data_IF_884320967121
#
_entry.id   IF_884320967121
#
_cell.length_a   1.000
_cell.length_b   1.000
_cell.length_c   1.000
_cell.angle_alpha   90.00
_cell.angle_beta   90.00
_cell.angle_gamma   90.00
#
_symmetry.space_group_name_H-M   'P 1'
#
loop_
_entity.id
_entity.type
_entity.pdbx_description
1 polymer ?
#
# COMPACT_ATOMS: atom_id res chain seq x y z
N UNK A 1 -16.31 17.07 8.29
CA UNK A 1 -16.76 16.00 8.33
C UNK A 1 -15.43 15.05 8.83
N UNK A 2 -14.72 14.71 7.97
CA UNK A 2 -13.48 13.86 8.57
C UNK A 2 -12.28 14.55 9.76
N UNK A 3 -12.25 16.03 9.53
CA UNK A 3 -11.62 16.78 10.94
C UNK A 3 -11.84 16.57 12.08
N UNK A 4 -13.45 15.94 12.43
CA UNK A 4 -14.04 16.15 13.39
C UNK A 4 -13.34 14.74 13.76
N UNK A 5 -12.29 14.01 13.63
CA UNK A 5 -11.80 13.12 14.67
C UNK A 5 -10.45 13.60 15.39
N UNK A 6 -10.18 14.81 14.95
CA UNK A 6 -9.21 15.40 15.89
C UNK A 6 -10.21 16.27 17.35
N UNK A 7 -11.61 16.04 17.34
CA UNK A 7 -12.15 16.36 18.37
C UNK A 7 -12.37 15.30 19.20
N UNK A 8 -12.10 13.71 19.29
CA UNK A 8 -12.24 12.47 19.76
C UNK A 8 -11.23 12.48 20.70
N UNK A 9 -11.20 11.77 21.85
CA UNK A 9 -10.66 11.69 22.82
C UNK A 9 -9.25 10.75 22.58
N UNK A 10 -7.78 11.15 22.37
CA UNK A 10 -6.57 10.37 22.16
C UNK A 10 -7.32 8.70 22.57
N UNK A 11 -7.68 8.81 24.05
CA UNK A 11 -7.44 7.69 24.77
C UNK A 11 -8.62 7.07 24.39
N UNK A 12 -10.19 7.17 23.21
CA UNK A 12 -10.92 6.75 23.31
C UNK A 12 -10.16 5.51 21.53
N UNK A 13 -9.46 7.01 20.95
CA UNK A 13 -9.27 6.37 19.88
C UNK A 13 -8.04 5.22 20.23
N UNK A 14 -7.26 5.41 21.05
CA UNK A 14 -6.08 4.32 21.06
C UNK A 14 -6.79 3.16 21.42
N UNK A 15 -7.83 3.05 22.47
CA UNK A 15 -8.79 2.22 22.90
C UNK A 15 -9.53 1.46 22.05
N UNK A 16 -10.05 2.03 20.89
CA UNK A 16 -10.55 1.16 19.80
C UNK A 16 -9.38 0.62 18.81
N UNK A 17 -8.49 1.26 18.42
CA UNK A 17 -7.00 0.48 17.62
C UNK A 17 -6.76 -0.91 18.54
N UNK A 18 -6.44 -0.73 19.88
CA UNK A 18 -6.13 -2.05 20.93
C UNK A 18 -7.53 -2.95 20.65
N UNK A 19 -8.39 -2.71 20.68
CA UNK A 19 -9.42 -3.68 20.31
C UNK A 19 -9.87 -4.51 19.35
N UNK A 20 -9.15 -3.71 18.27
CA UNK A 20 -9.31 -3.90 16.93
C UNK A 20 -8.07 -5.05 16.66
N UNK A 21 -7.21 -4.40 17.03
CA UNK A 21 -5.86 -5.65 17.13
C UNK A 21 -6.13 -6.88 18.43
N UNK A 22 -6.32 -7.10 19.20
CA UNK A 22 -7.11 -7.67 19.96
C UNK A 22 -7.89 -8.68 19.02
N UNK A 23 -9.22 -8.16 18.40
CA UNK A 23 -9.75 -9.11 17.63
C UNK A 23 -8.69 -9.95 16.66
N UNK A 24 -8.07 -9.05 16.15
CA UNK A 24 -6.76 -9.87 15.01
C UNK A 24 -6.34 -11.06 15.71
N UNK A 25 -5.26 -10.51 16.84
CA UNK A 25 -5.04 -11.95 17.59
C UNK A 25 -5.75 -12.91 17.86
N UNK A 26 -6.46 -12.71 18.40
CA UNK A 26 -7.83 -13.93 18.89
C UNK A 26 -8.29 -14.46 17.48
N UNK A 27 -8.38 -14.24 16.29
CA UNK A 27 -8.56 -15.11 15.18
C UNK A 27 -7.20 -15.44 14.56
N UNK A 28 -6.02 -14.79 14.30
CA UNK A 28 -4.80 -15.81 14.37
C UNK A 28 -4.92 -16.72 14.91
N UNK A 29 -4.62 -16.72 16.83
CA UNK A 29 -4.56 -17.65 17.32
C UNK A 29 -5.42 -19.07 17.26
N UNK A 30 -6.73 -18.58 16.97
CA UNK A 30 -7.76 -19.85 16.73
C UNK A 30 -7.60 -19.99 15.40
N UNK A 31 -7.01 -19.26 14.41
CA UNK A 31 -6.59 -20.12 13.11
C UNK A 31 -5.48 -21.11 13.13
N UNK A 32 -4.36 -20.74 13.67
CA UNK A 32 -3.22 -21.33 14.12
C UNK A 32 -3.59 -22.85 14.80
N UNK A 33 -4.66 -22.95 16.01
CA UNK A 33 -5.12 -24.01 16.48
C UNK A 33 -5.70 -24.76 14.88
N UNK A 34 -6.50 -24.61 14.34
CA UNK A 34 -6.99 -25.42 13.36
C UNK A 34 -6.11 -25.63 12.51
N UNK A 35 -5.79 -24.91 12.11
CA UNK A 35 -4.29 -25.47 11.03
C UNK A 35 -3.10 -26.59 11.04
N UNK A 36 -3.20 -26.21 12.69
CA UNK A 36 -2.37 -27.70 12.95
C UNK A 36 -2.75 -28.65 13.47
N UNK A 37 -3.91 -28.82 13.86
CA UNK A 37 -4.82 -29.90 14.17
C UNK A 37 -5.37 -30.57 12.32
N UNK A 38 -5.01 -29.69 11.44
CA UNK A 38 -5.54 -30.37 10.43
C UNK A 38 -4.25 -30.74 9.61
N UNK A 39 -2.90 -30.20 10.07
CA UNK A 39 -1.39 -30.45 9.43
C UNK A 39 -0.38 -31.19 10.26
N UNK A 40 -1.05 -31.63 11.12
CA UNK A 40 0.05 -32.66 12.08
C UNK A 40 0.74 -32.22 12.09
N UNK A 41 1.42 -31.05 13.01
CA UNK A 41 2.53 -30.35 13.23
C UNK A 41 2.90 -30.21 14.16
N UNK A 42 4.17 -30.41 14.85
CA UNK A 42 4.47 -30.40 16.21
C UNK A 42 3.58 -29.11 17.18
N UNK A 43 2.97 -29.62 17.82
CA UNK A 43 2.37 -28.81 18.85
C UNK A 43 2.71 -27.92 19.61
N UNK A 44 4.00 -27.82 20.01
CA UNK A 44 5.11 -27.26 20.83
C UNK A 44 5.61 -25.77 20.09
N UNK A 45 5.09 -26.33 19.00
CA UNK A 45 5.66 -24.86 17.57
C UNK A 45 4.47 -24.17 17.88
N UNK A 46 3.29 -24.52 17.80
CA UNK A 46 2.17 -23.80 17.62
C UNK A 46 1.73 -22.95 18.70
N UNK A 47 2.17 -23.90 20.27
CA UNK A 47 1.68 -23.28 21.67
C UNK A 47 2.70 -21.84 21.78
N UNK A 48 4.05 -22.13 21.31
CA UNK A 48 4.90 -20.85 21.45
C UNK A 48 4.36 -19.94 20.70
N UNK A 49 3.82 -20.35 19.07
CA UNK A 49 3.68 -19.01 18.57
C UNK A 49 2.42 -18.50 18.73
N UNK A 50 1.38 -19.36 19.49
CA UNK A 50 0.29 -18.80 20.23
C UNK A 50 0.89 -17.64 21.51
N UNK A 51 1.68 -18.17 22.14
CA UNK A 51 1.52 -17.85 23.39
C UNK A 51 2.70 -16.23 23.17
N UNK A 52 3.41 -16.51 22.34
CA UNK A 52 4.70 -14.84 21.58
C UNK A 52 3.74 -14.13 21.14
N UNK A 53 2.79 -14.18 20.85
CA UNK A 53 1.86 -13.25 20.06
C UNK A 53 1.42 -11.97 20.86
N UNK A 54 1.73 -10.58 20.92
CA UNK A 54 1.89 -10.07 21.79
C UNK A 54 1.05 -8.97 21.16
N UNK A 55 0.24 -8.63 22.02
CA UNK A 55 -0.98 -7.87 22.18
C UNK A 55 -0.33 -6.22 22.29
N UNK A 56 0.25 -6.16 23.21
CA UNK A 56 0.92 -4.80 23.45
C UNK A 56 2.39 -4.57 22.29
N UNK A 57 2.72 -5.70 21.80
CA UNK A 57 4.12 -5.30 20.81
C UNK A 57 3.38 -3.89 19.81
N UNK A 58 4.28 -3.76 19.23
CA UNK A 58 3.95 -3.01 17.01
C UNK A 58 3.01 -4.27 16.45
N UNK A 59 2.31 -3.91 15.51
CA UNK A 59 1.86 -5.25 14.48
C UNK A 59 2.51 -4.40 13.01
N UNK A 60 2.79 -4.89 12.36
CA UNK A 60 3.45 -4.57 10.90
C UNK A 60 2.56 -5.69 10.04
N UNK A 61 1.95 -4.99 9.39
CA UNK A 61 1.44 -6.16 8.34
C UNK A 61 1.86 -6.29 6.84
N UNK A 62 1.95 -6.80 6.19
CA UNK A 62 2.45 -7.34 4.73
C UNK A 62 1.64 -7.97 4.29
N UNK A 63 0.42 -7.42 3.34
CA UNK A 63 -0.81 -8.80 3.12
C UNK A 63 -0.73 -8.36 1.66
N UNK A 64 -0.42 -9.43 0.81
CA UNK A 64 -0.59 -8.87 -0.99
C UNK A 64 -0.25 -10.31 -0.99
N UNK A 65 -0.98 -10.19 -2.72
CA UNK A 65 0.00 -11.40 -3.71
C UNK A 65 1.39 -11.18 -3.99
N UNK A 66 1.71 -12.21 -3.68
CA UNK A 66 3.31 -12.70 -3.70
C UNK A 66 3.48 -12.92 -5.55
N UNK A 67 4.23 -11.37 -5.55
CA UNK A 67 5.06 -11.23 -7.15
C UNK A 67 6.01 -10.93 -6.81
N UNK A 68 7.16 -11.10 -7.36
CA UNK A 68 8.55 -10.04 -7.41
C UNK A 68 8.86 -9.15 -7.17
N UNK A 69 7.55 -8.35 -7.87
CA UNK A 69 8.09 -6.60 -7.95
C UNK A 69 6.86 -5.98 -6.66
N UNK A 70 6.70 -6.79 -5.76
CA UNK A 70 6.04 -6.38 -4.34
C UNK A 70 6.83 -6.67 -3.59
N UNK A 71 8.54 -7.13 -3.40
CA UNK A 71 9.34 -7.09 -3.30
C UNK A 71 9.41 -7.53 -1.50
N UNK A 72 8.50 -8.73 -1.16
CA UNK A 72 8.11 -9.27 -0.01
C UNK A 72 9.83 -9.78 0.54
N UNK A 73 10.55 -9.93 -0.04
CA UNK A 73 12.07 -9.93 0.87
C UNK A 73 12.75 -8.97 1.24
N UNK A 74 12.33 -8.03 0.88
CA UNK A 74 13.01 -6.73 1.38
C UNK A 74 13.69 -6.27 2.51
N UNK A 75 12.65 -6.79 3.39
CA UNK A 75 12.57 -7.17 4.91
C UNK A 75 13.54 -8.08 5.16
N UNK A 76 14.28 -8.72 4.58
CA UNK A 76 14.91 -9.76 4.95
C UNK A 76 16.39 -9.94 4.05
N UNK A 77 17.03 -8.68 3.60
CA UNK A 77 17.86 -8.33 3.05
C UNK A 77 19.12 -8.31 4.17
N UNK A 78 18.79 -7.45 5.00
CA UNK A 78 20.29 -8.24 6.23
C UNK A 78 19.11 -8.44 7.82
N UNK A 79 19.79 -9.75 7.76
CA UNK A 79 19.11 -10.60 8.71
C UNK A 79 19.87 -10.28 10.08
N UNK A 80 20.65 -9.95 10.24
CA UNK A 80 21.47 -9.16 11.37
C UNK A 80 21.04 -8.31 11.92
N UNK A 81 20.72 -6.78 11.13
CA UNK A 81 19.97 -5.77 11.44
C UNK A 81 18.28 -6.39 11.72
N UNK A 82 18.10 -7.14 11.33
CA UNK A 82 16.37 -7.53 11.40
C UNK A 82 16.16 -8.24 12.54
N UNK A 83 17.28 -8.97 12.88
CA UNK A 83 17.26 -9.74 14.64
C UNK A 83 17.17 -9.00 15.27
N UNK A 84 18.30 -8.04 15.29
CA UNK A 84 18.22 -6.59 16.30
C UNK A 84 17.28 -6.17 16.58
N UNK A 85 16.43 -5.62 15.58
CA UNK A 85 15.66 -4.64 15.60
C UNK A 85 14.14 -5.75 16.45
N UNK A 86 13.61 -6.95 15.82
CA UNK A 86 12.89 -7.64 16.76
C UNK A 86 12.75 -8.36 17.84
N UNK A 87 14.25 -8.28 18.49
CA UNK A 87 14.58 -8.93 19.57
C UNK A 87 14.84 -8.04 20.43
N UNK A 88 14.76 -6.50 20.60
CA UNK A 88 14.90 -5.53 21.02
C UNK A 88 13.51 -5.42 22.19
N UNK A 89 14.54 -5.93 23.56
CA UNK A 89 13.25 -5.67 24.69
C UNK A 89 12.44 -4.43 25.06
N UNK A 90 12.90 -3.36 24.72
CA UNK A 90 12.74 -1.84 24.33
C UNK A 90 11.78 -1.84 23.94
N UNK A 91 11.31 -2.26 23.05
CA UNK A 91 10.60 -2.15 21.65
C UNK A 91 10.04 -3.18 20.39
N UNK A 92 9.46 -3.95 21.42
CA UNK A 92 8.66 -5.02 20.73
C UNK A 92 8.04 -5.17 19.72
N UNK A 93 8.23 -5.49 18.26
CA UNK A 93 7.55 -6.14 17.41
C UNK A 93 7.66 -6.81 16.82
N UNK A 94 6.38 -7.34 15.81
CA UNK A 94 5.99 -8.20 15.43
C UNK A 94 5.51 -8.20 14.02
N UNK A 95 5.95 -8.64 13.17
CA UNK A 95 5.76 -8.55 11.41
C UNK A 95 4.53 -9.39 11.05
N UNK A 96 3.47 -9.69 10.19
CA UNK A 96 2.67 -10.49 10.03
C UNK A 96 2.84 -10.83 8.43
N UNK A 97 3.11 -11.49 8.11
CA UNK A 97 2.66 -11.65 6.75
C UNK A 97 2.03 -12.73 6.25
N UNK A 98 0.76 -12.30 4.80
CA UNK A 98 -0.18 -12.64 4.31
C UNK A 98 -0.04 -12.79 2.97
N UNK A 99 -0.38 -13.87 2.38
CA UNK A 99 -1.01 -13.68 0.59
C UNK A 99 -0.77 -14.66 0.03
N UNK A 100 -0.71 -14.84 -1.69
CA UNK A 100 -0.68 -16.27 -2.40
C UNK A 100 -0.01 -15.73 -3.84
N UNK A 101 0.66 -16.74 -4.12
CA UNK A 101 1.17 -16.86 -5.29
C UNK A 101 0.86 -17.40 -6.47
N UNK A 102 0.54 -17.09 -7.65
CA UNK A 102 -0.17 -17.67 -8.70
C UNK A 102 0.47 -19.09 -8.92
N UNK A 103 -0.26 -20.21 -9.56
CA UNK A 103 0.13 -21.41 -9.47
C UNK A 103 0.94 -21.39 -10.36
N UNK A 104 1.62 -20.95 -11.11
CA UNK A 104 2.20 -20.33 -12.15
C UNK A 104 3.63 -19.53 -12.01
N UNK A 105 3.36 -19.09 -10.43
CA UNK A 105 4.50 -18.23 -10.75
C UNK A 105 5.88 -18.75 -9.71
N UNK A 106 6.15 -19.51 -10.11
CA UNK A 106 7.45 -20.29 -9.36
C UNK A 106 8.33 -19.28 -8.41
N UNK A 107 8.38 -18.09 -8.91
CA UNK A 107 9.75 -17.08 -8.33
C UNK A 107 8.49 -16.48 -6.58
N UNK A 108 7.16 -16.26 -6.85
CA UNK A 108 6.28 -15.73 -5.86
C UNK A 108 6.01 -17.02 -5.09
N UNK A 109 5.81 -18.32 -5.24
CA UNK A 109 6.14 -19.10 -4.40
C UNK A 109 7.16 -19.50 -3.38
N UNK A 110 8.47 -19.30 -4.44
CA UNK A 110 9.72 -19.13 -3.49
C UNK A 110 10.10 -18.02 -2.47
N UNK A 111 9.53 -17.27 -2.46
CA UNK A 111 9.25 -16.04 -1.78
C UNK A 111 8.37 -16.29 -0.48
N UNK A 112 7.47 -17.08 -0.90
CA UNK A 112 6.44 -17.61 0.07
C UNK A 112 7.25 -18.60 1.30
N UNK A 113 8.06 -19.51 0.29
CA UNK A 113 8.64 -20.53 1.09
C UNK A 113 9.78 -19.97 1.72
N UNK A 114 10.66 -18.75 1.58
CA UNK A 114 11.80 -18.62 2.33
C UNK A 114 11.54 -17.77 3.20
N UNK A 115 10.42 -17.04 3.76
CA UNK A 115 9.56 -16.12 4.53
C UNK A 115 9.70 -17.22 5.57
N UNK A 116 8.61 -18.32 5.10
CA UNK A 116 8.59 -19.15 6.09
C UNK A 116 9.30 -20.04 6.70
N UNK A 117 10.38 -20.33 5.67
CA UNK A 117 11.36 -20.87 6.51
C UNK A 117 12.60 -20.06 7.65
N UNK A 118 12.67 -18.26 6.96
CA UNK A 118 13.36 -17.50 7.67
C UNK A 118 12.17 -17.82 9.79
N UNK A 119 10.69 -17.55 9.00
CA UNK A 119 9.97 -17.27 10.48
C UNK A 119 10.23 -18.09 11.52
N UNK A 120 10.38 -19.65 11.00
CA UNK A 120 11.19 -20.85 11.78
C UNK A 120 12.33 -21.21 12.52
N UNK A 121 13.53 -19.76 12.32
CA UNK A 121 14.24 -19.80 13.08
C UNK A 121 14.37 -19.35 14.57
N UNK A 122 15.48 -19.67 15.51
CA UNK A 122 15.07 -19.23 16.55
C UNK A 122 14.99 -17.63 16.76
N UNK A 123 15.96 -17.20 16.41
CA UNK A 123 15.93 -15.40 16.42
C UNK A 123 14.76 -14.75 16.12
N UNK A 124 13.75 -15.13 15.01
CA UNK A 124 12.73 -14.98 14.34
C UNK A 124 11.49 -15.39 14.66
N UNK A 125 11.31 -16.53 15.84
CA UNK A 125 9.96 -16.81 15.87
C UNK A 125 9.54 -16.48 16.92
N UNK A 126 7.90 -16.29 16.34
CA UNK A 126 7.30 -15.39 17.06
C UNK A 126 7.79 -13.55 16.79
N UNK A 127 8.50 -13.34 15.65
CA UNK A 127 8.57 -12.33 15.87
C UNK A 127 8.65 -12.15 13.97
N UNK A 128 8.62 -12.78 13.00
CA UNK A 128 7.64 -12.95 11.64
C UNK A 128 7.42 -14.15 11.75
N UNK A 129 6.06 -13.79 11.52
CA UNK A 129 4.83 -14.69 11.54
C UNK A 129 4.23 -14.83 9.76
N UNK A 130 3.98 -15.76 9.27
CA UNK A 130 3.56 -16.52 8.13
C UNK A 130 1.91 -17.08 8.38
N UNK A 131 1.19 -16.29 8.07
CA UNK A 131 -0.34 -16.54 8.29
C UNK A 131 -0.85 -17.16 6.59
N UNK A 132 -1.24 -18.14 6.71
CA UNK A 132 -1.85 -19.43 5.93
C UNK A 132 -3.38 -18.90 5.07
N UNK A 133 -3.31 -19.20 3.71
CA UNK A 133 -4.74 -19.38 4.08
C UNK A 133 -5.50 -18.35 3.35
N UNK A 134 -5.05 -16.51 3.38
CA UNK A 134 -4.92 -15.09 3.43
C UNK A 134 -6.25 -16.00 2.35
N UNK A 135 -7.36 -15.02 2.93
CA UNK A 135 -8.85 -14.92 2.25
C UNK A 135 -9.63 -13.28 2.71
N UNK A 136 -10.50 -13.34 2.12
CA UNK A 136 -11.03 -12.00 2.63
C UNK A 136 -11.67 -11.71 4.10
N UNK A 137 -11.61 -12.74 4.97
CA UNK A 137 -12.00 -13.22 6.12
C UNK A 137 -10.65 -12.73 7.31
N UNK A 138 -10.01 -13.02 6.70
CA UNK A 138 -8.25 -12.88 7.39
C UNK A 138 -7.67 -11.62 6.69
N UNK A 139 -7.96 -10.69 5.27
CA UNK A 139 -7.88 -9.99 5.23
C UNK A 139 -8.33 -8.58 5.39
N UNK A 140 -9.90 -8.59 6.35
CA UNK A 140 -10.45 -7.74 6.79
C UNK A 140 -9.90 -7.76 8.32
N UNK A 141 -9.67 -8.57 9.63
CA UNK A 141 -8.75 -8.39 10.40
C UNK A 141 -7.61 -8.01 10.46
N UNK A 142 -6.89 -7.88 9.29
CA UNK A 142 -5.36 -7.46 8.82
C UNK A 142 -5.65 -6.05 8.70
N UNK A 143 -6.14 -5.35 7.97
CA UNK A 143 -6.31 -4.37 7.47
C UNK A 143 -7.12 -3.45 8.72
N UNK A 144 -7.57 -3.61 9.54
CA UNK A 144 -8.26 -3.16 11.00
C UNK A 144 -7.48 -3.12 12.08
N UNK A 145 -6.49 -4.23 12.01
CA UNK A 145 -6.15 -4.98 13.47
C UNK A 145 -4.55 -4.68 13.82
N UNK A 146 -3.86 -4.50 12.74
CA UNK A 146 -2.40 -4.39 12.45
C UNK A 146 -2.26 -2.65 12.50
N UNK A 147 -1.06 -2.02 13.33
CA UNK A 147 -0.78 -0.74 13.84
C UNK A 147 -0.12 0.11 12.16
N UNK A 148 0.52 -0.72 11.75
CA UNK A 148 0.79 -0.11 10.27
C UNK A 148 0.98 -1.28 9.40
N UNK A 149 1.04 -0.88 8.11
CA UNK A 149 0.45 -1.16 6.64
C UNK A 149 1.59 -1.21 6.31
N UNK A 150 2.28 -2.32 5.82
CA UNK A 150 3.64 -1.72 4.91
C UNK A 150 3.74 -2.57 3.43
N UNK A 151 3.76 -1.34 2.58
CA UNK A 151 4.03 -1.78 1.37
C UNK A 151 5.53 -1.71 0.63
N UNK A 152 6.37 -2.61 -0.24
CA UNK A 152 7.53 -2.52 -0.55
C UNK A 152 7.61 -2.54 -2.20
N UNK A 153 6.58 -2.26 -3.04
CA UNK A 153 6.68 -2.16 -4.62
C UNK A 153 7.98 -1.64 -5.27
N UNK A 154 8.69 -2.03 -6.15
CA UNK A 154 9.66 -1.77 -7.04
C UNK A 154 8.65 -0.47 -7.78
N UNK A 155 9.41 0.53 -7.85
CA UNK A 155 8.60 1.72 -8.52
C UNK A 155 9.03 1.99 -9.36
N UNK A 156 8.29 1.90 -10.84
CA UNK A 156 7.39 2.95 -10.98
C UNK A 156 5.72 1.42 -11.06
N UNK A 157 6.10 0.37 -10.70
CA UNK A 157 5.41 -0.97 -10.60
C UNK A 157 3.91 -0.69 -10.43
N UNK A 158 3.83 -0.69 -8.70
CA UNK A 158 2.21 -0.29 -8.41
C UNK A 158 1.64 0.72 -8.80
N UNK A 159 0.40 -0.01 -9.49
CA UNK A 159 -0.54 1.09 -10.14
C UNK A 159 -1.44 2.22 -9.16
N UNK A 160 -1.70 1.13 -8.04
CA UNK A 160 -2.88 1.61 -6.88
C UNK A 160 -2.39 1.72 -5.53
N UNK A 161 -2.83 0.19 -5.28
CA UNK A 161 -2.01 -0.41 -3.57
C UNK A 161 -3.39 -0.12 -2.93
N UNK A 162 -4.40 -0.09 -3.52
CA UNK A 162 -5.81 0.20 -2.25
C UNK A 162 -5.60 -0.66 -0.99
N UNK A 163 -5.12 -1.67 -0.80
CA UNK A 163 -5.12 -2.11 0.46
C UNK A 163 -5.10 -1.31 1.22
N UNK A 164 -4.07 -0.20 1.21
CA UNK A 164 -3.03 0.44 2.23
C UNK A 164 -4.29 1.74 2.11
N UNK A 165 -5.32 1.73 1.30
CA UNK A 165 -6.60 2.83 1.77
C UNK A 165 -7.49 2.51 2.71
N UNK A 166 -7.80 1.06 2.50
CA UNK A 166 -8.56 -0.10 3.16
C UNK A 166 -7.47 0.77 5.03
N UNK A 167 -6.73 0.02 4.98
CA UNK A 167 -5.51 0.35 6.80
C UNK A 167 -5.78 1.61 6.57
N UNK A 168 -6.11 2.35 6.39
CA UNK A 168 -5.77 3.98 6.51
C UNK A 168 -7.24 4.33 6.88
N UNK A 169 -8.74 4.02 6.64
CA UNK A 169 -9.92 4.37 6.67
C UNK A 169 -10.18 3.62 8.17
N UNK A 170 -9.24 2.46 8.57
CA UNK A 170 -9.42 1.91 9.61
C UNK A 170 -8.00 2.24 10.83
N UNK A 171 -7.86 3.41 10.41
CA UNK A 171 -6.61 4.30 11.54
C UNK A 171 -5.31 3.00 11.61
N UNK A 172 -5.44 2.36 10.87
CA UNK A 172 -4.09 1.55 10.42
C UNK A 172 -2.70 2.90 9.65
N UNK A 173 -1.97 3.24 10.12
CA UNK A 173 -0.79 3.62 9.52
C UNK A 173 -0.31 3.29 8.61
N UNK A 174 0.13 4.10 7.13
CA UNK A 174 0.47 3.47 6.21
C UNK A 174 1.96 3.70 5.92
N UNK A 175 3.23 2.69 5.56
CA UNK A 175 4.22 2.89 5.46
C UNK A 175 4.46 2.14 4.76
N UNK A 176 5.15 3.17 3.27
CA UNK A 176 5.30 2.70 2.22
C UNK A 176 6.01 3.05 0.92
N UNK A 177 6.53 2.72 0.42
CA UNK A 177 7.59 3.17 -1.20
C UNK A 177 6.32 4.27 -1.49
N UNK A 178 6.91 5.39 -1.82
CA UNK A 178 6.37 6.60 -2.88
C UNK A 178 5.82 6.14 -4.08
N UNK A 179 4.89 4.98 -4.54
CA UNK A 179 4.34 4.45 -5.37
C UNK A 179 2.55 4.20 -5.23
N UNK A 180 1.94 4.28 -6.79
CA UNK A 180 0.65 3.94 -6.41
C UNK A 180 -0.03 5.51 -5.63
N UNK A 181 -0.82 4.70 -4.84
CA UNK A 181 -1.62 5.65 -4.10
C UNK A 181 -1.06 6.67 -3.35
N UNK A 182 0.07 5.73 -2.88
CA UNK A 182 1.03 6.47 -1.28
C UNK A 182 1.68 8.12 -2.13
N UNK A 183 2.16 7.46 -3.35
CA UNK A 183 2.73 8.66 -3.73
C UNK A 183 1.83 10.19 -4.02
N UNK A 184 0.80 10.27 -4.30
CA UNK A 184 -0.26 10.91 -4.32
C UNK A 184 -0.51 11.27 -2.54
N UNK A 185 -0.92 10.40 -1.95
CA UNK A 185 -1.75 10.49 -0.98
C UNK A 185 -1.00 10.92 0.08
N UNK A 186 0.69 10.28 0.27
CA UNK A 186 1.41 10.85 1.57
C UNK A 186 1.35 11.88 1.70
N UNK A 187 1.48 12.77 3.55
CA UNK A 187 1.99 13.81 4.08
C UNK A 187 2.37 13.72 5.36
N UNK A 188 3.54 14.46 5.20
CA UNK A 188 4.31 14.41 6.58
C UNK A 188 3.61 14.32 8.02
N UNK A 189 3.97 13.44 8.95
CA UNK A 189 3.19 13.10 9.91
C UNK A 189 1.87 12.60 10.21
N UNK A 190 1.54 11.75 9.35
CA UNK A 190 0.19 11.30 8.61
C UNK A 190 0.44 9.64 8.13
N UNK A 191 1.97 9.12 8.40
CA UNK A 191 2.68 8.37 8.16
C UNK A 191 4.21 8.13 7.50
N UNK A 192 4.78 7.17 7.00
CA UNK A 192 6.10 6.77 6.80
C UNK A 192 5.68 6.39 5.43
N UNK A 193 6.89 7.26 4.83
CA UNK A 193 7.50 6.96 3.18
C UNK A 193 9.10 6.66 2.76
N UNK A 194 9.48 5.38 2.27
CA UNK A 194 10.55 5.96 1.31
C UNK A 194 10.63 7.07 0.94
N UNK A 195 11.01 8.20 1.15
CA UNK A 195 11.08 9.80 0.57
C UNK A 195 12.12 9.88 -0.87
N UNK A 196 13.23 9.00 -0.62
CA UNK A 196 14.25 8.83 -1.98
C UNK A 196 13.21 8.65 -3.37
N UNK A 197 13.70 9.19 -4.04
CA UNK A 197 12.68 9.40 -5.44
C UNK A 197 13.72 8.37 -6.67
N UNK A 198 14.91 8.42 -6.43
CA UNK A 198 15.60 8.02 -7.61
C UNK A 198 15.52 6.92 -7.38
N UNK A 199 15.67 6.18 -8.81
CA UNK A 199 15.71 5.00 -8.99
C UNK A 199 17.02 4.19 -9.67
N UNK A 200 18.10 3.46 -9.19
CA UNK A 200 18.85 2.80 -9.79
C UNK A 200 18.87 1.58 -10.32
N UNK A 201 19.64 2.27 -11.58
CA UNK A 201 19.25 0.47 -12.57
C UNK A 201 19.38 -0.46 -11.97
N UNK A 202 20.66 -0.74 -11.16
CA UNK A 202 21.06 -1.85 -10.39
C UNK A 202 19.94 -1.99 -9.42
N UNK A 203 18.99 -3.18 -9.49
CA UNK A 203 18.14 -3.53 -8.70
C UNK A 203 18.34 -3.99 -7.22
N UNK A 204 19.85 -4.62 -6.93
CA UNK A 204 20.20 -5.05 -5.73
C UNK A 204 20.93 -3.73 -5.24
N UNK A 205 20.92 -3.28 -5.86
CA UNK A 205 21.64 -2.16 -5.04
C UNK A 205 20.45 -1.05 -4.32
N UNK A 206 19.65 -0.93 -5.25
CA UNK A 206 18.46 -0.30 -5.07
C UNK A 206 17.51 -0.76 -3.75
N UNK A 207 17.66 -2.66 -3.59
CA UNK A 207 16.62 -3.38 -2.29
C UNK A 207 17.61 -2.81 -1.48
N UNK A 208 19.11 -2.92 -1.08
CA UNK A 208 19.97 -2.70 -0.13
C UNK A 208 19.84 -1.80 0.11
N UNK A 209 19.44 -0.58 -0.25
CA UNK A 209 19.08 0.88 0.08
C UNK A 209 17.74 1.20 0.30
N UNK A 210 16.93 0.83 -0.03
CA UNK A 210 15.63 1.01 0.32
C UNK A 210 15.11 -0.12 1.71
N UNK A 211 15.90 -1.11 1.61
CA UNK A 211 15.75 -1.95 2.83
C UNK A 211 16.51 -1.13 4.21
N UNK A 212 17.98 -0.62 4.19
CA UNK A 212 18.32 0.30 4.75
C UNK A 212 17.73 1.17 5.65
N UNK A 213 16.70 2.20 4.36
CA UNK A 213 15.99 3.01 4.91
C UNK A 213 15.22 3.01 5.42
N UNK A 214 14.03 1.52 5.39
CA UNK A 214 13.18 0.98 6.43
C UNK A 214 14.09 0.84 7.59
N UNK A 215 15.05 0.03 7.66
CA UNK A 215 15.45 -0.32 9.00
C UNK A 215 15.57 1.01 9.72
N UNK A 216 16.21 1.86 9.32
CA UNK A 216 16.56 3.19 9.59
C UNK A 216 15.14 3.98 10.26
N UNK A 217 14.40 4.07 9.52
CA UNK A 217 12.86 4.47 10.20
C UNK A 217 12.15 3.96 10.66
N UNK A 218 12.03 2.30 11.05
CA UNK A 218 11.64 1.74 12.17
C UNK A 218 12.25 2.01 12.92
N UNK A 219 13.93 2.16 13.43
CA UNK A 219 14.57 2.10 14.62
C UNK A 219 14.56 3.93 15.32
N UNK A 220 14.73 4.68 14.17
CA UNK A 220 14.55 6.15 14.62
C UNK A 220 13.54 6.71 15.05
N UNK A 221 12.10 6.27 14.20
CA UNK A 221 11.01 6.90 14.41
C UNK A 221 9.72 6.38 14.58
N UNK A 222 9.50 5.16 14.35
CA UNK A 222 8.17 4.26 14.09
C UNK A 222 8.85 3.89 15.71
N UNK A 223 9.16 3.42 15.96
CA UNK A 223 9.38 2.11 16.74
C UNK A 223 9.34 3.28 18.91
N UNK A 224 10.29 3.95 18.50
CA UNK A 224 10.37 5.28 19.49
C UNK A 224 9.01 6.03 19.85
N UNK A 225 8.35 6.51 18.99
CA UNK A 225 7.22 7.48 18.58
C UNK A 225 5.83 5.90 19.30
N UNK A 226 5.76 4.89 18.56
CA UNK A 226 5.20 4.01 19.50
C UNK A 226 4.86 4.05 20.91
N UNK A 227 6.10 3.60 21.55
CA UNK A 227 6.78 3.31 22.97
C UNK A 227 6.62 4.57 23.34
N UNK A 228 6.58 6.06 23.21
CA UNK A 228 6.20 7.08 24.00
C UNK A 228 5.01 7.00 25.04
N UNK A 229 4.93 6.35 25.80
CA UNK A 229 4.19 6.42 26.45
C UNK A 229 3.81 7.07 27.45
N UNK A 230 2.57 8.19 27.83
CA UNK A 230 2.18 9.00 28.64
C UNK A 230 1.57 8.39 30.01
N UNK A 231 1.10 9.39 30.92
CA UNK A 231 0.66 8.40 32.15
C UNK A 231 -0.77 7.72 32.12
N UNK A 232 -1.27 7.67 31.07
CA UNK A 232 -2.39 7.06 30.45
C UNK A 232 -2.41 5.97 29.88
N UNK A 233 -0.30 5.50 29.28
CA UNK A 233 -0.55 3.95 28.69
C UNK A 233 -0.64 4.37 27.53
N UNK A 234 -0.44 5.25 26.14
CA UNK A 234 -0.84 5.26 24.94
C UNK A 234 0.39 6.35 24.55
N UNK A 235 0.56 6.41 23.65
CA UNK A 235 1.24 7.29 22.68
C UNK A 235 0.62 8.76 22.14
N UNK A 236 0.56 9.57 22.52
CA UNK A 236 -0.19 10.85 22.21
C UNK A 236 0.44 11.23 20.67
N UNK A 237 1.33 10.68 20.24
CA UNK A 237 2.23 10.84 18.80
C UNK A 237 1.68 9.82 18.32
N UNK A 238 1.43 8.80 18.28
CA UNK A 238 1.01 7.79 17.79
C UNK A 238 -0.41 8.07 17.36
N UNK A 239 -1.36 8.67 18.07
CA UNK A 239 -2.66 8.59 18.39
C UNK A 239 -2.47 9.73 16.95
N UNK A 240 -1.87 11.35 17.25
CA UNK A 240 -1.56 12.09 16.54
C UNK A 240 -1.91 11.71 15.13
N UNK A 241 -0.34 10.79 14.62
CA UNK A 241 -0.34 10.17 13.53
C UNK A 241 -1.56 9.62 12.57
N UNK A 242 -2.40 8.91 13.40
CA UNK A 242 -3.33 8.56 13.25
C UNK A 242 -5.26 9.34 12.80
N UNK A 243 -5.08 10.44 13.35
CA UNK A 243 -5.56 11.67 13.28
C UNK A 243 -5.41 11.95 12.02
N UNK A 244 -4.17 12.61 11.98
CA UNK A 244 -3.50 13.10 10.47
C UNK A 244 -3.67 12.13 9.29
N UNK A 245 -3.81 11.04 9.17
CA UNK A 245 -3.90 9.75 8.31
C UNK A 245 -5.68 10.06 7.68
N UNK A 246 -6.59 10.22 8.78
CA UNK A 246 -7.86 9.89 8.64
C UNK A 246 -8.49 11.08 7.92
N UNK A 247 -8.03 12.27 9.16
CA UNK A 247 -8.45 14.09 8.31
C UNK A 247 -7.86 14.17 7.19
N UNK A 248 -6.62 13.85 6.57
CA UNK A 248 -6.03 14.84 5.70
C UNK A 248 -6.13 13.74 4.72
N UNK A 249 -5.84 12.89 4.93
CA UNK A 249 -5.86 12.00 3.29
C UNK A 249 -6.95 10.76 3.33
N UNK A 250 -7.86 10.28 4.36
CA UNK A 250 -8.70 9.43 3.74
C UNK A 250 -9.57 9.99 3.00
N UNK A 251 -10.53 11.57 3.39
CA UNK A 251 -11.32 12.68 2.25
C UNK A 251 -11.29 12.29 0.58
N UNK A 252 -9.89 12.55 0.54
CA UNK A 252 -9.39 12.29 -1.09
C UNK A 252 -9.33 10.84 -1.92
N UNK A 253 -9.98 9.74 -0.85
CA UNK A 253 -9.74 7.93 -1.15
C UNK A 253 -11.57 7.77 -0.94
N UNK A 254 -12.21 8.51 -0.70
CA UNK A 254 -13.59 7.93 -0.89
C UNK A 254 -14.16 7.60 -2.27
N UNK A 255 -15.16 6.57 -1.99
CA UNK A 255 -15.78 6.31 -3.41
C UNK A 255 -16.66 7.49 -3.80
N UNK A 256 -17.40 8.21 -2.30
CA UNK A 256 -17.65 9.35 -2.70
C UNK A 256 -17.02 10.47 -3.83
N UNK A 257 -16.01 10.87 -3.10
CA UNK A 257 -15.13 11.44 -3.66
C UNK A 257 -15.17 10.92 -5.27
N UNK A 258 -14.65 9.83 -5.71
CA UNK A 258 -14.27 9.49 -6.93
C UNK A 258 -15.62 9.20 -7.85
N UNK A 259 -16.94 9.35 -7.47
CA UNK A 259 -18.05 9.40 -8.14
C UNK A 259 -18.59 10.66 -8.37
N UNK A 260 -18.19 11.87 -7.45
CA UNK A 260 -18.29 13.67 -7.40
C UNK A 260 -17.91 13.53 -8.63
N UNK A 261 -16.25 13.53 -8.49
CA UNK A 261 -15.35 13.36 -9.77
C UNK A 261 -16.16 12.74 -11.52
N UNK A 262 -16.29 11.91 -11.10
CA UNK A 262 -16.23 10.72 -12.38
C UNK A 262 -18.07 11.49 -13.18
N UNK A 263 -18.92 11.97 -11.84
CA UNK A 263 -19.98 12.80 -12.52
C UNK A 263 -19.62 13.70 -12.87
N UNK A 264 -19.00 14.91 -12.81
CA UNK A 264 -19.02 16.21 -12.89
C UNK A 264 -17.87 16.44 -14.29
N UNK A 265 -17.12 15.76 -14.35
CA UNK A 265 -15.90 15.38 -15.09
C UNK A 265 -15.98 14.57 -16.61
N UNK A 266 -17.06 13.34 -16.31
CA UNK A 266 -17.54 12.54 -17.44
C UNK A 266 -18.64 12.46 -18.03
N UNK A 267 -19.49 11.36 -16.92
CA UNK A 267 -20.80 11.02 -17.25
C UNK A 267 -21.78 12.54 -17.62
N UNK A 268 -22.02 13.22 -16.38
CA UNK A 268 -22.39 14.58 -17.50
C UNK A 268 -22.48 15.16 -18.74
N UNK A 269 -21.03 15.18 -18.87
CA UNK A 269 -20.48 15.65 -20.31
C UNK A 269 -21.05 14.61 -21.75
N UNK A 270 -20.83 13.19 -21.35
CA UNK A 270 -20.89 12.25 -22.00
C UNK A 270 -22.51 12.51 -22.18
N UNK A 271 -23.37 12.37 -21.09
CA UNK A 271 -24.97 12.47 -21.09
C UNK A 271 -25.34 13.27 -22.42
N UNK A 272 -24.49 14.79 -22.32
CA UNK A 272 -24.93 15.94 -22.89
C UNK A 272 -24.47 15.65 -24.35
N UNK A 273 -23.14 15.10 -24.17
CA UNK A 273 -22.77 14.97 -25.83
C UNK A 273 -23.90 13.58 -26.49
N UNK A 274 -24.01 12.67 -25.60
CA UNK A 274 -24.94 11.86 -26.59
C UNK A 274 -26.06 11.96 -26.74
N UNK A 275 -26.74 13.12 -26.02
CA UNK A 275 -27.94 13.67 -26.70
C UNK A 275 -27.95 14.61 -27.73
N UNK A 276 -26.90 14.91 -27.40
CA UNK A 276 -26.89 16.14 -28.98
C UNK A 276 -26.56 15.29 -29.57
N UNK A 277 -25.64 14.29 -29.72
CA UNK A 277 -25.39 13.25 -31.14
C UNK A 277 -27.01 12.71 -31.70
N UNK A 278 -27.76 12.08 -30.54
CA UNK A 278 -28.73 11.50 -31.05
C UNK A 278 -30.16 12.54 -31.89
N UNK A 279 -30.00 13.80 -31.56
CA UNK A 279 -30.63 14.61 -32.32
C UNK A 279 -30.77 14.25 -33.85
N UNK A 280 -32.18 14.33 -34.34
CA UNK A 280 -32.33 14.28 -36.01
C UNK A 280 -32.07 12.60 -36.50
N UNK A 281 -32.18 11.61 -35.44
CA UNK A 281 -32.02 10.27 -35.53
C UNK A 281 -30.24 9.82 -35.79
N UNK A 282 -29.38 10.31 -35.12
CA UNK A 282 -28.27 10.81 -35.09
C UNK A 282 -27.94 11.20 -36.10
N UNK A 283 -28.16 11.90 -37.46
CA UNK A 283 -27.97 13.33 -38.24
C UNK A 283 -26.37 12.85 -38.44
N UNK A 284 -25.89 13.91 -37.05
CA UNK A 284 -24.50 14.23 -36.71
C UNK A 284 -23.40 12.83 -37.02
N UNK A 285 -23.77 11.55 -36.07
CA UNK A 285 -23.25 10.42 -36.20
C UNK A 285 -23.31 10.16 -37.55
N UNK A 286 -24.33 10.25 -38.38
CA UNK A 286 -24.06 9.33 -39.94
C UNK A 286 -23.29 10.12 -40.98
N UNK A 287 -23.03 11.70 -40.60
CA UNK A 287 -22.39 12.31 -40.97
C UNK A 287 -20.75 12.15 -40.82
N UNK A 288 -20.81 12.10 -39.49
CA UNK A 288 -19.13 11.63 -38.85
C UNK A 288 -18.66 10.44 -39.55
N UNK A 289 -19.96 9.68 -39.89
CA UNK A 289 -19.33 7.95 -40.17
C UNK A 289 -18.75 8.19 -41.53
N UNK A 290 -19.75 8.72 -42.38
CA UNK A 290 -18.63 9.48 -43.60
C UNK A 290 -17.76 9.85 -44.24
N UNK A 291 -18.28 10.93 -43.37
CA UNK A 291 -16.24 11.71 -43.24
C UNK A 291 -15.19 11.08 -42.48
N UNK A 292 -15.49 10.27 -41.48
CA UNK A 292 -14.54 8.99 -41.26
C UNK A 292 -13.79 8.29 -42.55
N UNK A 293 -14.77 7.30 -43.23
CA UNK A 293 -14.45 6.53 -44.54
C UNK A 293 -14.01 7.68 -45.54
N UNK A 294 -14.58 8.65 -45.95
CA UNK A 294 -13.82 9.03 -47.09
C UNK A 294 -12.32 9.54 -46.21
N UNK A 295 -12.42 10.02 -45.18
CA UNK A 295 -11.12 10.48 -45.04
C UNK A 295 -9.92 9.50 -44.79
N UNK A 296 -10.47 8.33 -44.04
CA UNK A 296 -9.50 6.42 -44.78
C UNK A 296 -9.05 6.50 -46.06
N UNK A 297 -10.11 6.14 -46.72
CA UNK A 297 -10.08 6.21 -48.25
C UNK A 297 -9.03 7.00 -48.60
N UNK A 298 -8.58 7.96 -47.99
CA UNK A 298 -7.45 8.61 -48.82
C UNK A 298 -6.44 9.44 -48.00
N UNK A 299 -6.17 8.53 -47.03
CA UNK A 299 -5.38 8.71 -45.60
C UNK A 299 -4.02 8.38 -46.33
N UNK A 300 -3.90 7.73 -47.16
CA UNK A 300 -2.23 7.10 -47.84
C UNK A 300 -1.96 7.71 -48.58
N UNK A 301 -2.98 8.96 -49.26
CA UNK A 301 -2.99 10.06 -50.33
C UNK A 301 -1.74 11.49 -49.48
N UNK A 302 -1.91 11.70 -48.09
CA UNK A 302 -1.57 12.76 -47.95
C UNK A 302 0.10 12.51 -47.58
N UNK A 303 0.63 13.65 -47.73
CA UNK A 303 1.82 13.61 -47.43
C UNK A 303 2.56 14.88 -46.96
N UNK A 304 3.27 15.05 -45.92
CA UNK A 304 3.93 16.37 -45.69
C UNK A 304 4.75 17.03 -46.49
N UNK A 305 4.67 18.16 -47.11
CA UNK A 305 5.33 18.38 -48.26
C UNK A 305 6.21 19.56 -47.87
N UNK A 306 6.10 20.16 -47.01
CA UNK A 306 7.42 20.85 -46.02
C UNK A 306 6.88 21.35 -44.68
N UNK A 307 7.77 21.41 -43.60
CA UNK A 307 7.37 21.94 -42.80
C UNK A 307 8.70 23.24 -42.15
N UNK A 308 7.79 24.36 -42.20
CA UNK A 308 8.36 25.67 -41.90
C UNK A 308 8.59 25.62 -40.44
N UNK A 309 10.01 25.73 -40.24
CA UNK A 309 10.27 26.17 -38.71
C UNK A 309 10.01 27.16 -38.00
N UNK A 310 9.59 27.51 -36.88
CA UNK A 310 9.31 29.03 -36.37
C UNK A 310 11.08 29.30 -35.62
N UNK A 311 11.20 30.66 -35.70
CA UNK A 311 12.73 31.23 -35.35
C UNK A 311 13.17 30.75 -33.81
N UNK A 312 12.16 30.18 -32.99
CA UNK A 312 12.58 29.09 -31.35
C UNK A 312 13.13 27.87 -31.93
N UNK A 313 12.55 27.33 -32.87
CA UNK A 313 12.24 25.98 -33.48
C UNK A 313 13.67 25.50 -33.94
N UNK A 314 13.96 27.02 -34.81
CA UNK A 314 15.80 27.07 -35.35
C UNK A 314 16.76 26.98 -34.41
N UNK A 315 16.82 27.63 -33.24
CA UNK A 315 17.67 28.11 -32.18
C UNK A 315 17.84 26.79 -31.23
N UNK A 316 16.81 25.94 -31.48
CA UNK A 316 17.10 24.43 -30.61
C UNK A 316 16.24 24.62 -29.39
N UNK A 317 15.95 25.32 -28.73
CA UNK A 317 14.95 25.62 -27.45
C UNK A 317 13.70 25.56 -27.54
N UNK A 318 13.24 24.36 -27.03
CA UNK A 318 11.76 23.90 -27.31
C UNK A 318 11.18 23.77 -25.81
N UNK A 319 10.74 24.98 -25.41
CA UNK A 319 9.98 24.68 -24.00
C UNK A 319 8.67 23.23 -24.30
N UNK A 320 8.73 22.31 -22.97
CA UNK A 320 7.75 21.41 -23.28
C UNK A 320 5.91 22.22 -22.28
N UNK A 321 4.99 22.35 -23.37
CA UNK A 321 3.95 22.88 -23.15
C UNK A 321 3.51 24.07 -23.59
N UNK A 322 4.66 25.11 -24.91
CA UNK A 322 4.34 26.05 -25.54
C UNK A 322 3.98 25.67 -26.96
N UNK A 323 3.05 26.21 -27.33
CA UNK A 323 2.54 26.46 -28.68
C UNK A 323 3.52 26.57 -29.70
N UNK A 324 4.29 26.25 -30.51
CA UNK A 324 5.17 27.21 -31.44
C UNK A 324 4.65 27.23 -32.96
#
# INVERSE_FOLDING_TARGET
IWEAIYNVPDEEIWKTRMALKNKLISYIRNQFRDTWLKNQGDPSRVVSLMERINPNALLIGFARRFATYKRAHLLFTDLDRLSKIVNNPDYPVQFLFAGKAHPHDGAGQGLIKKIVEISQRPEFLGKIIFLENYDMKLARRLVSGVDIWMNTPTRPLEASGTSGEKALMNGVVNFSVLDGWWLEGYREGAGWALTEKRTYQNQEYQDKLDAATIYSILETEILPLYYARNKKGYSEGWVKTIKNSIAQIAPHYTMKRQLDDYYSKFYTKEAKRFHALAENDFAKVKELAKWKEEVAAKWDSIQIVSMDKCEELRQGNVESGKDY
#
